data_IF_865523373718
#
_entry.id   IF_865523373718
#
_cell.length_a   1.000
_cell.length_b   1.000
_cell.length_c   1.000
_cell.angle_alpha   90.00
_cell.angle_beta   90.00
_cell.angle_gamma   90.00
#
_symmetry.space_group_name_H-M   'P 1'
#
loop_
_entity.id
_entity.type
_entity.pdbx_description
1 polymer ?
#
# COMPACT_ATOMS: atom_id res chain seq x y z
N UNK A 1 1.94 -12.07 -5.76
CA UNK A 1 2.30 -11.46 -5.24
C UNK A 1 1.43 -10.41 -4.70
N UNK A 2 1.77 -9.69 -3.11
CA UNK A 2 0.74 -8.95 -2.93
C UNK A 2 0.71 -9.13 -0.92
N UNK A 3 -0.35 -8.29 -0.13
CA UNK A 3 -0.14 -7.57 0.97
C UNK A 3 -1.13 -8.95 1.37
N UNK A 4 -0.72 -9.38 2.45
CA UNK A 4 -1.80 -10.16 3.17
C UNK A 4 -2.53 -9.92 4.70
N UNK A 5 -3.49 -9.65 4.68
CA UNK A 5 -4.70 -9.11 5.41
C UNK A 5 -5.90 -10.40 6.05
N UNK A 6 -6.49 -9.78 6.71
CA UNK A 6 -7.95 -10.04 6.58
C UNK A 6 -7.86 -10.86 8.14
N UNK A 7 -8.79 -12.03 8.70
CA UNK A 7 -8.52 -12.64 9.97
C UNK A 7 -7.68 -14.11 9.96
N UNK A 8 -8.38 -15.10 8.92
CA UNK A 8 -8.27 -15.94 8.68
C UNK A 8 -6.28 -16.52 8.62
N UNK A 9 -5.75 -15.71 7.27
CA UNK A 9 -4.25 -15.98 6.74
C UNK A 9 -3.38 -15.28 7.82
N UNK A 10 -3.79 -14.25 8.67
CA UNK A 10 -2.71 -13.84 9.63
C UNK A 10 -2.83 -14.24 10.76
N UNK A 11 -3.93 -14.58 11.32
CA UNK A 11 -4.12 -14.98 12.44
C UNK A 11 -4.21 -17.04 12.95
N UNK A 12 -4.89 -17.29 11.72
CA UNK A 12 -4.60 -18.60 12.05
C UNK A 12 -3.55 -19.93 11.99
N UNK A 13 -2.43 -19.21 11.35
CA UNK A 13 -1.44 -19.82 11.33
C UNK A 13 -0.41 -19.42 12.76
N UNK A 14 -0.99 -18.57 13.51
CA UNK A 14 0.18 -18.63 15.27
C UNK A 14 -0.72 -19.17 15.52
N UNK A 15 -1.81 -19.42 15.52
CA UNK A 15 -2.57 -20.67 16.23
C UNK A 15 -2.14 -22.33 16.20
N UNK A 16 -2.30 -22.54 15.09
CA UNK A 16 -1.15 -23.68 14.51
C UNK A 16 0.19 -23.59 14.97
N UNK A 17 1.28 -22.60 15.08
CA UNK A 17 2.47 -22.66 15.40
C UNK A 17 2.38 -22.76 16.65
N UNK A 18 1.24 -22.15 17.82
CA UNK A 18 1.23 -22.38 19.30
C UNK A 18 1.12 -23.52 19.50
N UNK A 19 -0.10 -24.32 18.96
CA UNK A 19 -0.11 -25.69 19.16
C UNK A 19 1.17 -26.76 19.06
N UNK A 20 1.31 -26.81 17.60
CA UNK A 20 2.79 -26.88 17.36
C UNK A 20 3.92 -27.56 18.25
N UNK A 21 4.22 -26.12 18.81
CA UNK A 21 4.80 -25.99 19.62
C UNK A 21 4.77 -26.41 21.19
N UNK A 22 3.48 -26.64 21.78
CA UNK A 22 3.02 -26.95 22.55
C UNK A 22 3.52 -28.74 22.55
N UNK A 23 3.18 -29.04 21.85
CA UNK A 23 3.54 -30.97 21.12
C UNK A 23 4.71 -31.14 20.97
N UNK A 24 5.90 -30.08 20.99
CA UNK A 24 7.04 -30.14 20.58
C UNK A 24 7.86 -29.94 19.31
N UNK A 25 7.12 -29.72 18.63
CA UNK A 25 7.17 -29.57 17.27
C UNK A 25 7.85 -28.05 16.87
N UNK A 26 8.38 -28.10 15.78
CA UNK A 26 9.13 -26.61 15.53
C UNK A 26 8.33 -26.30 14.05
N UNK A 27 7.43 -25.85 13.93
CA UNK A 27 6.94 -25.56 12.28
C UNK A 27 7.62 -24.47 12.15
N UNK A 28 9.03 -24.46 11.22
CA UNK A 28 9.46 -23.51 10.50
C UNK A 28 9.34 -22.95 9.46
N UNK A 29 8.46 -23.93 8.22
CA UNK A 29 7.89 -23.58 7.31
C UNK A 29 6.97 -22.21 7.53
N UNK A 30 6.17 -22.68 8.07
CA UNK A 30 4.84 -21.62 8.79
C UNK A 30 5.75 -20.33 9.48
N UNK A 31 6.44 -20.59 10.01
CA UNK A 31 7.23 -19.02 10.86
C UNK A 31 7.78 -18.27 9.88
N UNK A 32 8.76 -18.91 8.53
CA UNK A 32 9.46 -18.24 7.73
C UNK A 32 8.05 -17.62 6.64
N UNK A 33 7.31 -18.09 6.56
CA UNK A 33 6.24 -17.52 5.60
C UNK A 33 5.50 -16.75 6.03
N UNK A 34 5.06 -17.01 7.95
CA UNK A 34 4.69 -15.34 8.52
C UNK A 34 5.86 -14.59 8.36
N UNK A 35 6.81 -14.52 8.72
CA UNK A 35 7.58 -13.52 8.66
C UNK A 35 8.14 -12.49 7.21
N UNK A 36 7.92 -13.34 6.19
CA UNK A 36 8.11 -12.65 4.92
C UNK A 36 6.47 -12.23 4.71
N UNK A 37 5.59 -12.11 5.20
CA UNK A 37 4.50 -11.79 4.39
C UNK A 37 3.70 -10.91 5.77
N UNK A 38 4.36 -10.72 7.19
CA UNK A 38 4.66 -9.49 8.06
C UNK A 38 5.70 -8.44 7.85
N UNK A 39 6.71 -8.53 6.71
CA UNK A 39 7.59 -7.85 6.03
C UNK A 39 7.21 -6.87 5.39
N UNK A 40 5.93 -7.72 4.12
CA UNK A 40 5.46 -7.07 2.82
C UNK A 40 5.09 -5.70 3.23
N UNK A 41 4.71 -5.37 4.37
CA UNK A 41 4.14 -3.96 4.32
C UNK A 41 4.96 -3.12 4.14
N UNK A 42 6.42 -2.92 4.93
CA UNK A 42 7.26 -2.00 5.20
C UNK A 42 8.18 -2.50 3.93
N UNK A 43 8.38 -3.27 3.01
CA UNK A 43 8.66 -3.54 1.69
C UNK A 43 8.39 -2.28 0.86
N UNK A 44 7.04 -2.76 0.58
CA UNK A 44 6.16 -1.65 0.08
C UNK A 44 6.35 0.18 0.06
N UNK A 45 5.92 0.23 1.60
CA UNK A 45 6.91 1.72 2.02
C UNK A 45 7.56 2.06 1.83
N UNK A 46 8.75 1.07 1.89
CA UNK A 46 10.70 1.10 1.12
C UNK A 46 11.00 1.49 -0.23
N UNK A 47 9.69 0.58 -0.89
CA UNK A 47 10.26 0.68 -2.19
C UNK A 47 9.44 2.45 -2.96
N UNK A 48 8.71 2.86 -2.01
CA UNK A 48 8.31 4.20 -2.31
C UNK A 48 9.34 5.26 -1.81
N UNK A 49 9.88 5.12 -0.87
CA UNK A 49 10.85 5.60 0.01
C UNK A 49 11.99 5.92 -1.22
N UNK A 50 12.27 4.79 -1.75
CA UNK A 50 13.42 4.53 -2.54
C UNK A 50 13.18 5.24 -3.63
N UNK A 51 11.65 5.29 -4.30
CA UNK A 51 11.19 5.45 -5.54
C UNK A 51 11.56 7.21 -5.29
N UNK A 52 10.63 7.92 -4.48
CA UNK A 52 11.07 9.20 -4.24
C UNK A 52 12.84 10.29 -4.21
N UNK A 53 13.35 9.01 -3.44
CA UNK A 53 14.81 9.61 -3.49
C UNK A 53 15.46 9.46 -4.92
N UNK A 54 15.13 8.10 -5.68
CA UNK A 54 15.69 7.90 -7.22
C UNK A 54 14.93 8.94 -7.92
N UNK A 55 14.00 9.91 -7.81
CA UNK A 55 13.82 10.41 -8.84
C UNK A 55 14.12 12.45 -8.45
N UNK A 56 14.67 12.54 -7.31
CA UNK A 56 15.44 13.43 -6.65
C UNK A 56 14.52 14.00 -5.46
N UNK A 57 13.30 13.94 -5.23
CA UNK A 57 12.89 14.51 -4.06
C UNK A 57 13.20 14.41 -2.73
N UNK A 58 12.59 15.11 -1.63
CA UNK A 58 12.68 15.14 -0.68
C UNK A 58 11.90 14.40 0.16
N UNK A 59 12.29 13.41 1.22
CA UNK A 59 11.67 12.62 1.60
C UNK A 59 10.40 12.94 2.29
N UNK A 60 11.23 13.56 3.51
CA UNK A 60 10.47 14.56 4.66
C UNK A 60 9.61 15.20 3.62
N UNK A 61 8.38 15.59 3.99
CA UNK A 61 7.18 16.22 3.20
C UNK A 61 6.89 16.08 2.38
N UNK A 62 7.41 15.15 1.41
CA UNK A 62 6.80 14.29 0.01
C UNK A 62 5.06 14.16 0.57
N UNK A 63 4.48 14.06 -0.61
CA UNK A 63 2.93 13.57 -0.28
C UNK A 63 2.54 12.02 -0.79
N UNK A 64 2.35 11.20 0.17
CA UNK A 64 2.08 9.82 -0.87
C UNK A 64 0.62 9.51 -0.84
N UNK A 65 0.18 9.29 -2.12
CA UNK A 65 -1.42 8.62 -2.28
C UNK A 65 -1.28 7.33 -1.65
N UNK A 66 -1.77 6.44 -0.94
CA UNK A 66 -2.02 5.48 -0.90
C UNK A 66 -3.57 4.94 -1.34
N UNK A 67 -4.02 4.07 -2.52
CA UNK A 67 -5.04 3.81 -3.14
C UNK A 67 -5.67 2.21 -2.80
N UNK A 68 -6.62 2.57 -2.04
CA UNK A 68 -7.16 1.36 -1.31
C UNK A 68 -6.65 1.12 0.32
N UNK A 69 -7.47 0.92 0.71
CA UNK A 69 -6.94 0.54 2.35
C UNK A 69 -7.82 -0.07 3.19
N UNK A 70 -8.80 -1.05 2.40
CA UNK A 70 -9.37 -2.42 2.52
C UNK A 70 -8.25 -3.68 2.76
N UNK A 71 -8.57 -4.77 3.08
CA UNK A 71 -7.31 -5.63 3.34
C UNK A 71 -7.90 -6.42 1.68
N UNK A 72 -9.05 -6.25 0.94
CA UNK A 72 -9.52 -7.16 0.09
C UNK A 72 -10.00 -6.37 -1.10
N UNK A 73 -9.49 -6.90 -2.41
CA UNK A 73 -10.92 -5.60 -3.26
C UNK A 73 -12.27 -5.95 -3.01
N UNK A 74 -12.76 -4.86 -3.74
CA UNK A 74 -14.21 -4.97 -3.51
C UNK A 74 -14.89 -5.06 -2.82
N UNK A 75 -14.58 -5.16 -1.20
CA UNK A 75 -15.45 -5.10 0.14
C UNK A 75 -14.59 -3.95 1.29
N UNK A 76 -15.50 -3.18 1.75
CA UNK A 76 -15.61 -2.45 2.88
C UNK A 76 -14.80 -2.93 4.12
N UNK A 77 -14.23 -3.84 3.97
CA UNK A 77 -13.18 -4.30 5.16
C UNK A 77 -12.09 -4.45 5.29
N UNK A 78 -12.02 -3.51 6.46
CA UNK A 78 -10.72 -2.98 7.13
C UNK A 78 -9.97 -3.80 8.49
N UNK A 79 -10.52 -4.97 8.59
CA UNK A 79 -9.59 -5.63 9.81
C UNK A 79 -8.59 -6.38 8.98
N UNK A 80 -7.48 -6.34 10.47
CA UNK A 80 -6.15 -6.70 9.69
C UNK A 80 -5.95 -6.22 8.72
N UNK A 81 -6.32 -4.46 8.19
CA UNK A 81 -5.35 -4.23 7.07
C UNK A 81 -3.88 -3.80 6.99
N UNK A 82 -3.03 -4.43 5.91
CA UNK A 82 -1.85 -4.52 6.30
C UNK A 82 -1.38 -2.78 5.55
N UNK A 83 -2.06 -2.24 5.21
CA UNK A 83 -2.18 -0.60 4.79
C UNK A 83 -1.68 0.10 6.00
N UNK A 84 -2.10 -0.07 7.25
CA UNK A 84 -1.44 0.64 8.46
C UNK A 84 -0.28 0.65 8.91
N UNK A 85 0.81 -0.72 8.59
CA UNK A 85 2.16 -0.84 8.39
C UNK A 85 2.34 0.00 7.69
N UNK A 86 2.43 0.01 6.01
CA UNK A 86 2.59 1.02 5.00
C UNK A 86 2.74 2.55 5.57
N UNK A 87 1.30 2.75 5.72
CA UNK A 87 1.40 4.30 6.79
C UNK A 87 1.94 4.85 7.89
N UNK A 88 2.56 3.42 8.93
CA UNK A 88 3.46 4.07 10.07
C UNK A 88 5.01 3.77 8.98
N UNK A 89 5.01 3.29 8.43
CA UNK A 89 6.53 3.46 7.96
C UNK A 89 7.15 4.46 7.49
N UNK A 90 5.92 4.90 6.49
CA UNK A 90 5.77 5.84 5.56
C UNK A 90 6.05 7.50 6.50
N UNK A 91 5.41 7.44 7.56
CA UNK A 91 5.50 8.41 8.55
C UNK A 91 6.91 8.55 9.27
N UNK A 92 7.14 7.42 9.70
CA UNK A 92 8.53 7.36 9.95
C UNK A 92 9.77 7.71 9.43
N UNK A 93 9.20 8.27 7.86
CA UNK A 93 10.20 9.14 7.29
C UNK A 93 9.89 10.46 7.46
N UNK A 94 8.58 11.01 7.75
CA UNK A 94 7.99 12.08 7.73
C UNK A 94 7.53 12.42 6.38
N UNK A 95 7.07 11.39 5.82
CA UNK A 95 6.21 11.52 4.75
C UNK A 95 5.07 11.70 5.16
N UNK A 96 3.88 12.79 4.35
CA UNK A 96 2.70 13.22 4.19
C UNK A 96 1.90 12.17 3.63
N UNK A 97 1.24 11.16 4.62
CA UNK A 97 0.36 9.86 3.68
C UNK A 97 -0.95 10.16 3.87
N UNK A 98 -1.11 10.02 2.25
CA UNK A 98 -3.05 10.43 2.21
C UNK A 98 -3.50 8.91 1.86
N UNK A 99 -4.88 8.95 2.10
CA UNK A 99 -5.79 7.83 1.40
C UNK A 99 -6.81 8.12 0.48
N UNK A 100 -7.11 7.18 0.05
CA UNK A 100 -8.37 7.17 -0.56
C UNK A 100 -8.71 5.97 -0.71
N UNK A 101 -10.10 5.11 -0.57
CA UNK A 101 -10.63 4.26 -0.75
C UNK A 101 -12.25 4.40 -1.42
N UNK A 102 -12.52 4.17 -2.58
CA UNK A 102 -14.26 4.56 -2.55
C UNK A 102 -15.54 3.96 -1.91
N UNK A 103 -14.57 2.55 -0.87
CA UNK A 103 -15.71 1.51 -0.15
C UNK A 103 -16.04 2.10 1.22
N UNK A 104 -15.12 3.22 1.47
CA UNK A 104 -15.36 3.93 3.19
C UNK A 104 -15.45 5.42 2.91
N UNK A 105 -15.86 5.64 4.32
CA UNK A 105 -16.08 6.79 5.06
C UNK A 105 -14.80 7.49 5.14
N UNK A 106 -14.82 8.89 4.64
CA UNK A 106 -13.26 9.62 5.50
C UNK A 106 -13.21 9.41 7.22
N UNK A 107 -13.73 9.26 7.71
CA UNK A 107 -13.80 8.83 9.02
C UNK A 107 -13.10 7.64 9.02
N UNK A 108 -13.47 6.61 8.45
CA UNK A 108 -12.97 4.93 8.57
C UNK A 108 -11.22 5.41 8.16
N UNK A 109 -11.34 5.96 6.39
CA UNK A 109 -10.04 6.48 6.19
C UNK A 109 -8.78 6.97 7.04
N UNK A 110 -9.44 8.44 7.86
CA UNK A 110 -8.54 8.79 8.52
C UNK A 110 -8.38 8.20 9.80
N UNK A 111 -8.78 6.81 10.49
CA UNK A 111 -8.85 5.65 11.43
C UNK A 111 -7.35 5.17 10.60
N UNK A 112 -7.09 4.61 10.02
CA UNK A 112 -5.65 4.59 8.98
C UNK A 112 -4.81 5.39 9.54
N UNK A 113 -4.63 6.67 9.85
CA UNK A 113 -3.91 7.67 10.56
C UNK A 113 -3.43 8.66 9.33
N UNK A 114 -4.11 8.24 8.00
CA UNK A 114 -3.70 9.04 6.41
C UNK A 114 -4.57 10.61 6.88
N UNK A 115 -4.44 11.72 5.79
CA UNK A 115 -5.68 12.64 5.68
C UNK A 115 -6.35 11.62 4.35
N UNK A 116 -7.43 11.89 4.64
CA UNK A 116 -8.96 11.56 3.85
C UNK A 116 -8.53 12.50 2.29
N UNK A 117 -8.87 11.69 1.58
CA UNK A 117 -9.32 12.10 0.27
C UNK A 117 -10.79 12.27 0.15
N UNK A 118 -11.47 12.86 -0.20
CA UNK A 118 -12.79 12.28 -0.31
C UNK A 118 -13.47 12.08 -1.75
N UNK A 119 -12.27 12.45 -2.84
CA UNK A 119 -11.96 12.13 -4.40
C UNK A 119 -10.53 11.83 -4.75
N UNK A 120 -10.37 11.68 -6.23
CA UNK A 120 -9.32 11.57 -6.82
C UNK A 120 -9.11 13.38 -7.56
N UNK A 121 -10.21 13.56 -7.60
CA UNK A 121 -9.87 15.07 -8.19
C UNK A 121 -10.11 16.30 -7.07
N UNK A 122 -8.43 16.94 -6.84
CA UNK A 122 -8.09 17.08 -5.54
C UNK A 122 -7.19 18.20 -6.36
N UNK A 123 -7.27 19.52 -6.28
CA UNK A 123 -5.71 20.14 -6.33
C UNK A 123 -4.55 20.20 -5.93
N UNK A 124 -4.59 19.36 -4.89
CA UNK A 124 -3.44 18.75 -4.15
C UNK A 124 -2.71 17.93 -4.69
N UNK A 125 -1.54 18.21 -4.79
CA UNK A 125 -0.32 17.12 -6.04
C UNK A 125 -0.03 16.69 -5.25
N UNK A 126 0.40 15.62 -5.60
CA UNK A 126 1.28 14.14 -4.89
C UNK A 126 2.16 13.93 -5.57
N UNK A 127 3.17 13.33 -4.58
CA UNK A 127 4.59 13.18 -5.25
C UNK A 127 4.65 11.53 -5.94
N UNK A 128 4.25 10.76 -5.06
CA UNK A 128 3.77 9.79 -5.35
C UNK A 128 2.44 8.65 -4.83
N UNK A 129 2.55 7.62 -5.84
CA UNK A 129 1.07 6.52 -5.09
C UNK A 129 1.87 5.43 -4.98
N UNK A 130 0.38 4.38 -4.21
CA UNK A 130 0.80 3.17 -3.89
C UNK A 130 -0.27 3.09 -4.09
N UNK A 131 -0.39 1.72 -4.80
CA UNK A 131 -2.11 1.30 -5.29
C UNK A 131 -1.81 -0.33 -4.25
N UNK A 132 -2.50 -0.06 -2.93
CA UNK A 132 -2.02 -1.57 -2.06
C UNK A 132 -3.21 -2.11 -2.66
N UNK A 133 -4.33 -1.58 -3.16
CA UNK A 133 -5.83 -2.70 -2.96
C UNK A 133 -6.16 -2.32 -4.42
N UNK A 134 -6.40 -3.64 -5.60
CA UNK A 134 -7.01 -3.18 -6.87
C UNK A 134 -8.00 -3.24 -6.83
N UNK A 135 -9.32 -2.23 -6.43
CA UNK A 135 -10.43 -2.01 -6.85
C UNK A 135 -10.64 -1.90 -7.87
N UNK A 136 -11.97 -2.31 -8.26
CA UNK A 136 -12.44 -2.03 -9.39
C UNK A 136 -12.46 -0.34 -10.52
N UNK A 137 -12.75 0.28 -9.44
CA UNK A 137 -12.65 1.69 -9.65
C UNK A 137 -10.70 1.85 -10.03
N UNK A 138 -9.94 1.43 -9.63
CA UNK A 138 -8.81 1.83 -10.16
C UNK A 138 -8.02 1.03 -11.10
N UNK A 139 -8.63 -0.27 -11.16
CA UNK A 139 -8.46 -0.78 -12.33
C UNK A 139 -9.02 -0.24 -13.74
N UNK A 140 -10.18 0.76 -13.81
CA UNK A 140 -10.10 1.46 -14.93
C UNK A 140 -9.45 3.26 -15.03
N UNK A 141 -8.97 3.08 -14.02
CA UNK A 141 -8.39 4.72 -14.45
C UNK A 141 -6.90 3.88 -15.32
N UNK A 142 -6.72 5.22 -16.10
CA UNK A 142 -5.50 5.22 -17.14
C UNK A 142 -4.31 6.34 -16.20
N UNK A 143 -2.91 5.73 -16.77
CA UNK A 143 -1.79 6.96 -16.34
C UNK A 143 -1.96 8.60 -16.59
N UNK A 144 -3.28 8.77 -17.46
CA UNK A 144 -3.77 10.46 -17.36
C UNK A 144 -4.36 10.65 -15.98
N UNK A 145 -5.19 9.54 -15.45
CA UNK A 145 -6.52 10.18 -14.36
C UNK A 145 -5.17 9.87 -13.53
N UNK A 146 -3.92 9.78 -13.32
CA UNK A 146 -3.44 9.34 -11.89
C UNK A 146 -2.46 10.41 -12.12
N UNK A 147 -2.14 11.01 -13.20
CA UNK A 147 -1.24 12.17 -13.64
C UNK A 147 -2.30 13.28 -13.24
N UNK A 148 -3.17 13.76 -13.02
CA UNK A 148 -4.37 14.40 -12.96
C UNK A 148 -3.94 15.22 -11.62
N UNK A 149 -3.64 14.25 -10.61
CA UNK A 149 -3.16 14.67 -8.97
C UNK A 149 -1.80 14.56 -8.62
N UNK A 150 -0.68 14.77 -9.64
CA UNK A 150 0.67 13.93 -9.63
C UNK A 150 1.30 15.54 -9.50
N UNK A 151 2.60 15.41 -8.88
CA UNK A 151 4.03 16.56 -8.97
C UNK A 151 4.42 15.90 -10.17
N UNK A 152 5.46 17.04 -10.83
CA UNK A 152 6.99 16.61 -11.72
C UNK A 152 7.31 15.17 -11.18
N UNK A 153 7.73 14.36 -12.19
CA UNK A 153 8.68 13.17 -11.48
C UNK A 153 7.84 11.75 -10.45
N UNK A 154 6.29 12.00 -10.74
CA UNK A 154 5.77 10.97 -9.94
C UNK A 154 6.33 9.77 -9.78
N UNK A 155 6.10 9.05 -9.20
CA UNK A 155 6.64 7.78 -8.49
C UNK A 155 5.22 6.49 -8.31
N UNK A 156 5.06 5.27 -8.71
CA UNK A 156 3.88 4.64 -9.12
C UNK A 156 4.75 3.25 -7.76
N UNK A 157 4.03 3.15 -6.94
CA UNK A 157 4.21 1.68 -6.27
C UNK A 157 2.74 0.48 -6.60
N UNK A 158 3.05 -0.17 -7.55
CA UNK A 158 2.46 -1.22 -7.75
C UNK A 158 2.23 -2.01 -7.39
N UNK A 159 1.29 -2.83 -6.18
CA UNK A 159 1.01 -3.88 -5.50
C UNK A 159 0.65 -4.93 -6.17
N UNK A 160 -0.11 -4.37 -6.69
CA UNK A 160 -1.42 -5.97 -7.38
C UNK A 160 -1.20 -5.89 -8.84
N UNK A 161 -0.20 -4.91 -9.48
CA UNK A 161 0.04 -5.10 -11.05
C UNK A 161 -1.20 -4.78 -11.90
N UNK A 162 -1.86 -3.73 -11.65
CA UNK A 162 -3.26 -3.10 -12.48
C UNK A 162 -2.37 -2.33 -13.38
N UNK A 163 -1.09 -1.78 -13.34
CA UNK A 163 -0.37 -1.06 -14.68
C UNK A 163 0.17 -1.64 -14.80
N UNK A 164 0.53 -1.71 -16.65
CA UNK A 164 1.99 -1.51 -17.01
C UNK A 164 3.25 -0.97 -17.30
N UNK A 165 4.04 -1.72 -16.50
CA UNK A 165 5.25 -0.90 -15.84
C UNK A 165 6.08 0.08 -17.10
N UNK A 166 6.17 -0.65 -18.04
CA UNK A 166 7.29 -0.33 -19.19
C UNK A 166 6.30 0.99 -20.05
N UNK A 167 4.80 1.28 -19.97
CA UNK A 167 3.73 2.45 -20.37
C UNK A 167 4.56 3.26 -18.94
N UNK A 168 4.34 2.92 -17.52
CA UNK A 168 4.33 3.65 -17.18
C UNK A 168 6.14 4.52 -17.11
N UNK A 169 7.06 3.74 -17.03
CA UNK A 169 8.38 4.54 -17.55
C UNK A 169 8.56 5.52 -18.79
N UNK A 170 7.87 5.11 -19.79
CA UNK A 170 8.02 5.60 -21.28
C UNK A 170 7.01 7.19 -21.09
N UNK A 171 5.84 6.94 -20.06
CA UNK A 171 5.19 8.53 -19.94
C UNK A 171 5.99 8.98 -18.38
N UNK A 172 6.87 8.53 -17.95
CA UNK A 172 7.43 9.76 -17.38
C UNK A 172 7.38 9.38 -15.61
N UNK A 173 6.75 8.18 -15.31
CA UNK A 173 6.61 7.59 -14.24
C UNK A 173 7.82 6.96 -13.18
N UNK A 174 8.55 6.93 -12.38
CA UNK A 174 9.07 6.32 -11.66
C UNK A 174 8.49 4.78 -11.29
N UNK A 175 8.33 3.77 -11.82
CA UNK A 175 7.18 2.49 -11.76
C UNK A 175 8.10 1.51 -10.92
N UNK A 176 7.38 0.71 -9.38
CA UNK A 176 7.74 -0.55 -9.39
C UNK A 176 6.43 -1.43 -9.24
N UNK A 177 6.69 -2.46 -9.47
CA UNK A 177 5.81 -3.45 -8.95
C UNK A 177 6.29 -4.42 -7.98
N UNK A 178 5.27 -5.00 -7.38
CA UNK A 178 5.57 -6.23 -6.88
C UNK A 178 5.46 -7.67 -7.87
#
# INVERSE_FOLDING_TARGET
PGLVGGHCIPVDPYYLVYKAKELGYHPQVILAGRAINDYMPKHVAEMAIKGLNEVGKVIKGSKVLIMGLTYKENVPDTRESPVREIVKELKEFGVEAYGYDPLLSKEEIKGFGVNALDNLDVKLKMDGVIVAVAHDEFKKMGFKDIGKFMNAKPIIVDVRGIFDGEEAKRKGFYYRGL
#
